data_IF_108468418734
#
_entry.id   IF_108468418734
#
_cell.length_a   1.000
_cell.length_b   1.000
_cell.length_c   1.000
_cell.angle_alpha   90.00
_cell.angle_beta   90.00
_cell.angle_gamma   90.00
#
_symmetry.space_group_name_H-M   'P 1'
#
loop_
_entity.id
_entity.type
_entity.pdbx_description
1 polymer ?
#
# COMPACT_ATOMS: atom_id res chain seq x y z
N UNK A 1 -6.29 -10.22 -45.21
CA UNK A 1 -4.36 -9.88 -44.16
C UNK A 1 -5.72 -8.87 -42.97
N UNK A 2 -6.50 -8.10 -43.48
CA UNK A 2 -7.15 -7.10 -42.34
C UNK A 2 -7.11 -7.23 -41.24
N UNK A 3 -7.99 -8.71 -41.29
CA UNK A 3 -8.74 -8.93 -39.93
C UNK A 3 -7.80 -9.38 -38.68
N UNK A 4 -6.63 -9.71 -39.07
CA UNK A 4 -6.00 -10.15 -37.62
C UNK A 4 -5.19 -8.99 -36.87
N UNK A 5 -4.90 -7.73 -37.98
CA UNK A 5 -4.42 -6.67 -37.51
C UNK A 5 -5.59 -6.14 -36.46
N UNK A 6 -6.86 -5.99 -37.03
CA UNK A 6 -8.61 -5.29 -35.92
C UNK A 6 -8.18 -6.24 -34.70
N UNK A 7 -8.04 -7.44 -34.89
CA UNK A 7 -8.45 -8.17 -33.50
C UNK A 7 -7.10 -8.02 -32.39
N UNK A 8 -5.81 -7.81 -32.78
CA UNK A 8 -4.39 -7.19 -32.22
C UNK A 8 -5.21 -5.66 -31.86
N UNK A 9 -5.54 -5.01 -32.61
CA UNK A 9 -5.92 -3.23 -32.28
C UNK A 9 -6.56 -3.68 -30.65
N UNK A 10 -8.13 -4.45 -31.28
CA UNK A 10 -8.66 -4.98 -29.90
C UNK A 10 -8.65 -5.37 -28.68
N UNK A 11 -7.29 -6.11 -28.88
CA UNK A 11 -7.09 -6.70 -27.37
C UNK A 11 -5.72 -5.53 -27.07
N UNK A 12 -5.40 -5.06 -27.64
CA UNK A 12 -4.46 -3.59 -27.22
C UNK A 12 -5.31 -2.42 -26.87
N UNK A 13 -6.04 -2.42 -26.79
CA UNK A 13 -7.27 -1.22 -26.05
C UNK A 13 -7.97 -2.32 -25.05
N UNK A 14 -7.60 -2.80 -25.44
CA UNK A 14 -8.56 -4.08 -23.69
C UNK A 14 -7.78 -3.75 -22.96
N UNK A 15 -6.39 -4.00 -22.98
CA UNK A 15 -5.30 -3.89 -21.91
C UNK A 15 -5.26 -2.63 -21.39
N UNK A 16 -5.01 -1.44 -22.31
CA UNK A 16 -5.36 -0.18 -21.88
C UNK A 16 -6.78 -0.06 -21.27
N UNK A 17 -7.48 -0.72 -21.26
CA UNK A 17 -8.85 -0.05 -20.39
C UNK A 17 -8.13 -1.45 -18.67
N UNK A 18 -7.68 -1.91 -18.59
CA UNK A 18 -7.09 -2.95 -17.86
C UNK A 18 -6.63 -2.51 -16.92
N UNK A 19 -5.20 -1.14 -17.27
CA UNK A 19 -4.18 -0.78 -16.57
C UNK A 19 -5.21 0.80 -15.89
N UNK A 20 -6.21 0.26 -14.86
CA UNK A 20 -6.72 1.35 -13.82
C UNK A 20 -5.42 1.40 -12.40
N UNK A 21 -4.26 2.03 -12.68
CA UNK A 21 -3.40 2.05 -11.71
C UNK A 21 -4.14 2.67 -10.45
N UNK A 22 -4.21 2.05 -9.39
CA UNK A 22 -4.85 2.81 -8.20
C UNK A 22 -4.07 3.37 -7.57
N UNK A 23 -4.08 4.84 -7.71
CA UNK A 23 -3.18 5.97 -7.42
C UNK A 23 -3.81 6.16 -5.72
N UNK A 24 -2.97 5.66 -4.57
CA UNK A 24 -3.60 5.38 -3.21
C UNK A 24 -2.88 6.86 -3.04
N UNK A 25 -3.79 8.00 -3.03
CA UNK A 25 -2.99 9.20 -2.59
C UNK A 25 -2.92 9.31 -0.78
N UNK A 26 -1.78 9.15 -0.21
CA UNK A 26 -1.26 9.29 1.12
C UNK A 26 -2.47 10.22 1.82
N UNK A 27 -2.79 11.39 1.18
CA UNK A 27 -3.26 12.41 2.00
C UNK A 27 -4.99 11.87 2.01
N UNK A 28 -4.67 11.32 1.27
CA UNK A 28 -7.22 10.21 1.73
C UNK A 28 -6.83 9.62 2.69
N UNK A 29 -5.78 9.27 3.53
CA UNK A 29 -5.51 8.05 4.36
C UNK A 29 -4.94 8.38 5.61
N UNK A 30 -3.87 9.71 5.39
CA UNK A 30 -3.17 9.91 6.04
C UNK A 30 -2.58 11.12 6.57
N UNK A 31 -2.14 11.67 8.44
CA UNK A 31 -1.88 13.15 8.41
C UNK A 31 -0.20 13.01 7.66
N UNK A 32 0.18 14.01 7.65
CA UNK A 32 1.08 14.02 7.65
C UNK A 32 2.18 14.09 8.88
N UNK A 33 2.32 13.40 9.64
CA UNK A 33 2.68 12.95 11.27
C UNK A 33 2.85 11.49 11.35
N UNK A 34 3.77 11.30 12.60
CA UNK A 34 3.94 9.96 12.67
C UNK A 34 3.20 9.22 13.76
N UNK A 35 2.60 7.96 13.89
CA UNK A 35 2.22 7.15 14.60
C UNK A 35 3.05 6.62 15.55
N UNK A 36 3.63 6.98 15.62
CA UNK A 36 4.74 5.51 17.02
C UNK A 36 4.44 5.03 17.66
N UNK A 37 4.56 3.55 17.55
CA UNK A 37 3.30 2.61 18.27
C UNK A 37 4.64 1.59 18.91
N UNK A 38 4.62 2.14 20.47
CA UNK A 38 5.90 1.02 21.14
C UNK A 38 5.39 -0.04 21.38
N UNK A 39 6.01 -1.24 21.64
CA UNK A 39 5.38 -2.75 21.80
C UNK A 39 6.36 -3.30 22.88
N UNK A 40 5.84 -4.10 23.23
CA UNK A 40 6.19 -5.46 24.05
C UNK A 40 5.98 -6.93 23.00
N UNK A 41 7.74 -7.15 22.80
CA UNK A 41 7.77 -8.55 22.35
C UNK A 41 8.07 -9.16 23.23
N UNK A 42 7.33 -10.46 23.65
CA UNK A 42 7.29 -11.75 24.76
C UNK A 42 7.40 -12.72 24.15
N UNK A 43 7.71 -13.75 24.98
CA UNK A 43 7.71 -15.23 24.37
C UNK A 43 8.81 -16.45 25.44
N UNK A 44 8.26 -17.32 24.78
CA UNK A 44 9.34 -18.18 24.59
C UNK A 44 9.84 -19.30 23.62
N UNK A 45 10.26 -20.56 23.51
CA UNK A 45 10.45 -21.40 22.23
C UNK A 45 9.63 -21.95 21.86
N UNK A 46 7.91 -22.02 22.40
CA UNK A 46 6.74 -22.82 22.00
C UNK A 46 5.94 -20.95 21.36
N UNK A 47 5.87 -19.69 21.73
CA UNK A 47 4.89 -18.80 21.13
C UNK A 47 5.77 -17.23 21.59
N UNK A 48 5.04 -16.93 20.89
CA UNK A 48 5.49 -15.32 20.56
C UNK A 48 3.93 -14.66 21.38
N UNK A 49 4.16 -13.10 22.25
CA UNK A 49 3.08 -12.70 22.16
C UNK A 49 3.47 -11.43 22.19
N UNK A 50 3.31 -10.59 21.61
CA UNK A 50 2.77 -8.99 21.34
C UNK A 50 1.94 -8.34 21.75
N UNK A 51 2.21 -6.94 22.81
CA UNK A 51 1.46 -6.23 23.55
C UNK A 51 1.54 -5.02 23.62
N UNK A 52 0.67 -4.12 23.27
CA UNK A 52 0.42 -2.97 23.24
C UNK A 52 1.50 -1.89 24.60
N UNK A 53 2.06 -1.21 24.30
CA UNK A 53 2.71 -0.37 25.63
C UNK A 53 2.05 0.90 25.35
N UNK A 54 2.40 1.82 24.33
CA UNK A 54 2.02 3.26 24.37
C UNK A 54 1.92 3.61 22.32
N UNK A 55 0.99 4.66 22.20
CA UNK A 55 1.02 5.30 20.95
C UNK A 55 0.87 6.77 20.91
N UNK A 56 1.67 6.95 20.29
CA UNK A 56 2.27 8.38 20.33
C UNK A 56 2.16 8.93 18.81
N UNK A 57 1.85 10.25 18.92
CA UNK A 57 2.10 11.41 17.56
C UNK A 57 3.70 11.71 17.94
N UNK A 58 4.57 11.14 17.07
CA UNK A 58 5.79 12.01 17.06
C UNK A 58 5.90 12.57 15.80
N UNK A 59 6.11 14.16 15.70
CA UNK A 59 6.84 14.80 14.54
C UNK A 59 5.68 14.76 12.86
N UNK A 60 6.27 15.16 12.10
CA UNK A 60 6.05 14.98 10.98
C UNK A 60 6.59 13.53 10.07
N UNK A 61 5.63 12.93 9.45
CA UNK A 61 6.21 11.75 8.65
C UNK A 61 6.77 11.48 7.45
N UNK A 62 8.20 11.40 8.03
CA UNK A 62 9.20 10.65 7.12
C UNK A 62 9.38 9.51 6.35
N UNK A 63 8.01 9.02 6.13
CA UNK A 63 8.48 7.61 5.28
C UNK A 63 7.61 7.51 3.71
N UNK A 64 7.50 6.52 3.38
CA UNK A 64 6.72 6.51 2.09
C UNK A 64 5.23 7.22 2.00
N UNK A 65 4.99 8.31 1.04
CA UNK A 65 4.10 9.06 0.68
C UNK A 65 3.43 8.43 -0.75
N UNK A 66 4.23 7.51 -1.32
CA UNK A 66 3.70 7.20 -2.32
C UNK A 66 3.76 4.74 -2.33
#
# INVERSE_FOLDING_TARGET
>A
MTWRYSQMNLLLISLMLISQVQDVNFDDHFLDKTMRVDMYITGNYLEEVISLDEVIEEGDWAGSKI
#
